data_IF_512870691682
#
_entry.id   IF_512870691682
#
_cell.length_a   1.000
_cell.length_b   1.000
_cell.length_c   1.000
_cell.angle_alpha   90.00
_cell.angle_beta   90.00
_cell.angle_gamma   90.00
#
_symmetry.space_group_name_H-M   'P 1'
#
loop_
_entity.id
_entity.type
_entity.pdbx_description
1 polymer ?
#
# COMPACT_ATOMS: atom_id res chain seq x y z
N UNK A 1 -12.14 -1.60 -11.52
CA UNK A 1 -12.60 -3.35 -12.07
C UNK A 1 -10.98 -3.78 -12.43
N UNK A 2 -10.71 -4.60 -12.21
CA UNK A 2 -10.15 -5.92 -13.01
C UNK A 2 -9.98 -6.85 -14.05
N UNK A 3 -9.32 -6.41 -14.62
CA UNK A 3 -9.50 -7.53 -16.17
C UNK A 3 -9.62 -9.22 -15.37
N UNK A 4 -9.97 -9.75 -16.01
CA UNK A 4 -10.55 -11.29 -15.23
C UNK A 4 -9.61 -12.31 -15.44
N UNK A 5 -8.76 -12.03 -16.45
CA UNK A 5 -7.14 -12.66 -16.80
C UNK A 5 -6.01 -12.35 -15.71
N UNK A 6 -6.54 -10.58 -14.88
CA UNK A 6 -5.31 -10.82 -13.93
C UNK A 6 -6.21 -11.55 -12.15
N UNK A 7 -7.32 -11.25 -12.20
CA UNK A 7 -7.92 -11.69 -11.26
C UNK A 7 -7.33 -13.37 -11.04
N UNK A 8 -7.96 -14.56 -12.40
CA UNK A 8 -7.42 -15.87 -12.50
C UNK A 8 -5.84 -15.69 -12.30
N UNK A 9 -4.80 -15.06 -12.79
CA UNK A 9 -3.50 -14.93 -12.50
C UNK A 9 -3.00 -14.92 -10.91
N UNK A 10 -3.75 -14.01 -10.25
CA UNK A 10 -3.44 -13.60 -9.37
C UNK A 10 -3.82 -15.07 -7.98
N UNK A 11 -5.23 -15.13 -8.33
CA UNK A 11 -5.92 -16.71 -7.19
C UNK A 11 -5.25 -17.87 -7.96
N UNK A 12 -4.21 -17.86 -8.90
CA UNK A 12 -3.65 -18.96 -8.75
C UNK A 12 -2.37 -19.31 -8.41
N UNK A 13 -1.52 -17.53 -8.71
CA UNK A 13 -0.57 -17.66 -7.68
C UNK A 13 -0.53 -17.56 -6.34
N UNK A 14 -1.47 -17.25 -5.54
CA UNK A 14 -1.80 -17.46 -4.53
C UNK A 14 -1.86 -19.28 -4.13
N UNK A 15 -2.40 -19.94 -4.76
CA UNK A 15 -2.47 -21.57 -4.60
C UNK A 15 -1.13 -21.75 -4.42
N UNK A 16 -0.12 -21.50 -5.55
CA UNK A 16 1.29 -21.67 -6.01
C UNK A 16 1.87 -21.01 -4.49
N UNK A 17 1.33 -20.45 -3.88
CA UNK A 17 2.42 -19.58 -2.31
C UNK A 17 1.98 -20.26 -1.04
N UNK A 18 0.71 -21.35 -1.51
CA UNK A 18 0.54 -21.45 0.09
C UNK A 18 1.40 -22.60 1.40
N UNK A 19 2.51 -22.86 0.58
CA UNK A 19 3.15 -23.59 1.57
C UNK A 19 4.47 -22.63 2.14
N UNK A 20 4.72 -21.25 1.21
CA UNK A 20 5.18 -20.34 1.69
C UNK A 20 4.46 -19.24 2.38
N UNK A 21 3.33 -19.22 2.44
CA UNK A 21 2.95 -18.06 3.35
C UNK A 21 2.72 -17.88 5.01
N UNK A 22 3.22 -19.59 5.79
CA UNK A 22 3.62 -18.82 6.63
C UNK A 22 4.91 -18.03 7.04
N UNK A 23 6.05 -18.66 6.59
CA UNK A 23 7.05 -18.04 6.29
C UNK A 23 7.15 -16.19 6.11
N UNK A 24 6.52 -16.32 4.70
CA UNK A 24 6.14 -14.42 4.36
C UNK A 24 5.71 -13.93 5.48
N UNK A 25 4.41 -14.94 6.18
CA UNK A 25 3.63 -14.06 7.14
C UNK A 25 4.27 -13.58 8.70
N UNK A 26 5.63 -14.49 8.95
CA UNK A 26 6.53 -14.16 9.60
C UNK A 26 7.49 -13.11 9.32
N UNK A 27 7.69 -12.80 7.96
CA UNK A 27 8.86 -12.23 7.48
C UNK A 27 8.20 -10.17 7.12
N UNK A 28 6.62 -10.25 7.27
CA UNK A 28 5.42 -9.51 7.55
C UNK A 28 5.38 -8.86 8.75
N UNK A 29 5.55 -9.32 9.76
CA UNK A 29 5.33 -9.18 11.00
C UNK A 29 6.35 -8.84 11.82
N UNK A 30 7.36 -9.39 11.30
CA UNK A 30 8.92 -8.86 11.65
C UNK A 30 9.54 -7.21 11.32
N UNK A 31 8.90 -7.32 10.15
CA UNK A 31 9.40 -5.79 9.18
C UNK A 31 8.23 -5.01 9.97
N UNK A 32 7.29 -5.05 10.22
CA UNK A 32 6.20 -4.17 10.73
C UNK A 32 6.44 -4.19 12.24
N UNK A 33 6.94 -4.82 13.10
CA UNK A 33 6.67 -4.71 14.45
C UNK A 33 8.50 -3.62 14.22
N UNK A 34 9.34 -3.75 13.47
CA UNK A 34 10.28 -3.21 13.68
C UNK A 34 10.54 -2.07 12.88
N UNK A 35 9.24 -1.48 12.31
CA UNK A 35 8.80 -0.58 11.66
C UNK A 35 9.90 -0.21 10.32
N UNK A 36 10.27 -1.24 9.74
CA UNK A 36 10.96 -1.40 8.80
C UNK A 36 10.23 -1.16 7.13
N UNK A 37 9.83 0.42 7.34
CA UNK A 37 9.28 0.34 5.87
C UNK A 37 9.72 -0.11 4.12
N UNK A 38 10.93 -0.21 4.53
CA UNK A 38 11.67 -0.40 3.19
C UNK A 38 11.41 -2.54 2.97
N UNK A 39 11.53 -2.70 4.03
CA UNK A 39 11.29 -4.31 3.60
C UNK A 39 9.61 -4.55 3.63
N UNK A 40 9.07 -3.90 4.16
CA UNK A 40 7.19 -3.97 4.13
C UNK A 40 6.93 -3.57 2.37
N UNK A 41 7.67 -2.49 2.36
CA UNK A 41 7.61 -2.28 0.18
C UNK A 41 8.20 -3.46 -0.29
N UNK A 42 9.28 -3.96 0.13
CA UNK A 42 9.83 -5.12 -0.80
C UNK A 42 8.75 -6.68 -0.77
N UNK A 43 8.56 -6.63 0.46
CA UNK A 43 7.46 -7.99 0.80
C UNK A 43 5.96 -8.02 0.03
N UNK A 44 5.25 -6.35 0.13
CA UNK A 44 4.06 -6.16 -0.48
C UNK A 44 4.00 -5.79 -1.35
N UNK A 45 4.61 -4.65 -1.84
CA UNK A 45 4.41 -3.99 -2.99
C UNK A 45 5.01 -4.10 -4.22
N UNK A 46 6.22 -3.81 -4.16
CA UNK A 46 7.51 -3.94 -5.04
C UNK A 46 7.22 -5.04 -6.00
N UNK A 47 6.74 -6.71 -5.76
CA UNK A 47 6.75 -7.58 -6.23
C UNK A 47 5.32 -7.41 -7.37
N UNK A 48 4.00 -7.42 -5.97
CA UNK A 48 3.25 -6.95 -6.61
C UNK A 48 3.38 -5.76 -8.05
N UNK A 49 3.50 -5.03 -7.67
CA UNK A 49 3.83 -3.74 -8.82
C UNK A 49 4.41 -4.44 -10.40
N UNK A 50 5.75 -5.70 -9.89
CA UNK A 50 6.60 -6.15 -11.00
C UNK A 50 5.51 -7.20 -11.89
N UNK A 51 4.68 -8.08 -10.94
CA UNK A 51 4.15 -9.04 -11.46
C UNK A 51 2.77 -9.30 -11.99
N UNK A 52 2.18 -8.42 -11.10
CA UNK A 52 0.78 -7.78 -11.58
C UNK A 52 0.23 -6.47 -11.38
N UNK A 53 0.71 -5.88 -12.51
CA UNK A 53 0.32 -4.35 -12.60
C UNK A 53 -0.81 -3.59 -12.75
N UNK A 54 -1.26 -4.65 -12.91
CA UNK A 54 -3.04 -3.62 -13.49
C UNK A 54 -3.93 -3.83 -12.08
N UNK A 55 -3.26 -5.62 -10.62
CA UNK A 55 -3.90 -5.55 -9.82
C UNK A 55 -2.75 -4.16 -8.81
N UNK A 56 -1.67 -4.18 -8.63
CA UNK A 56 -1.31 -2.76 -8.04
C UNK A 56 -1.70 -1.44 -8.19
N UNK A 57 -1.93 -0.80 -9.58
CA UNK A 57 -2.97 -0.06 -10.24
C UNK A 57 -4.22 0.37 -9.02
N UNK A 58 -5.13 -0.97 -9.25
CA UNK A 58 -6.34 -0.58 -9.01
C UNK A 58 -6.78 -0.88 -7.28
N UNK A 59 -5.58 -1.71 -6.58
CA UNK A 59 -5.60 -2.06 -5.52
C UNK A 59 -4.93 -1.44 -4.64
N UNK A 60 -3.90 -0.29 -4.93
CA UNK A 60 -2.93 0.76 -4.61
C UNK A 60 -2.98 2.28 -5.32
N UNK A 61 -2.55 2.12 -6.40
CA UNK A 61 -2.02 3.54 -7.19
C UNK A 61 -3.72 3.87 -6.97
N UNK A 62 -4.43 3.94 -7.62
CA UNK A 62 -5.58 4.82 -7.86
C UNK A 62 -6.97 4.95 -6.44
N UNK A 63 -6.48 3.74 -5.76
CA UNK A 63 -6.81 4.11 -3.95
C UNK A 63 -6.35 4.89 -3.85
N UNK A 64 -4.80 4.99 -3.07
CA UNK A 64 -4.04 5.59 -2.42
C UNK A 64 -4.45 7.43 -3.27
N UNK A 65 -4.72 7.89 -4.58
CA UNK A 65 -4.11 8.98 -5.43
C UNK A 65 -5.54 9.68 -4.82
N UNK A 66 -7.03 8.96 -5.02
CA UNK A 66 -8.34 8.82 -4.56
C UNK A 66 -8.43 9.86 -3.40
N UNK A 67 -8.07 8.46 -2.34
CA UNK A 67 -7.74 8.84 -0.94
C UNK A 67 -7.07 10.01 -0.81
N UNK A 68 -5.82 10.47 -1.45
CA UNK A 68 -5.10 11.72 -0.82
C UNK A 68 -5.90 13.07 -1.58
N UNK A 69 -6.66 12.76 -2.49
CA UNK A 69 -7.57 13.82 -3.09
C UNK A 69 -9.06 14.06 -1.60
N UNK A 70 -9.22 12.91 -1.48
CA UNK A 70 -10.19 13.26 0.21
C UNK A 70 -9.85 13.52 1.44
N UNK A 71 -8.33 13.23 1.45
CA UNK A 71 -7.62 13.73 2.90
C UNK A 71 -7.50 15.54 2.66
N UNK A 72 -7.09 15.84 1.39
CA UNK A 72 -6.52 17.40 0.86
C UNK A 72 -8.12 17.82 1.24
N UNK A 73 -9.18 17.42 1.21
CA UNK A 73 -10.84 18.51 1.67
C UNK A 73 -10.73 18.30 2.75
N UNK A 74 -10.45 17.29 3.24
CA UNK A 74 -10.39 16.81 4.85
C UNK A 74 -9.53 18.51 5.62
N UNK A 75 -8.28 18.49 5.26
CA UNK A 75 -7.38 19.26 5.51
C UNK A 75 -7.72 20.62 5.78
N UNK A 76 -8.68 21.17 4.63
CA UNK A 76 -9.03 21.85 4.22
C UNK A 76 -10.15 22.82 5.09
N UNK A 77 -10.99 21.83 6.16
CA UNK A 77 -11.77 21.84 6.94
C UNK A 77 -11.15 22.35 8.38
N UNK A 78 -12.03 22.07 9.32
CA UNK A 78 -11.53 22.39 10.61
C UNK A 78 -11.51 21.08 11.44
N UNK A 79 -10.50 21.20 12.42
CA UNK A 79 -10.59 20.38 13.65
C UNK A 79 -9.17 18.83 13.30
N UNK A 80 -9.02 17.87 13.33
CA UNK A 80 -8.05 16.44 13.60
C UNK A 80 -9.00 15.70 12.83
N UNK A 81 -8.50 14.99 12.09
CA UNK A 81 -9.15 13.47 11.47
C UNK A 81 -8.03 12.79 11.82
N UNK A 82 -8.25 11.94 11.95
CA UNK A 82 -7.21 10.03 12.28
C UNK A 82 -8.01 9.43 11.01
N UNK A 83 -6.78 8.89 10.04
CA UNK A 83 -7.17 8.00 9.09
C UNK A 83 -6.62 6.77 9.00
N UNK A 84 -7.01 5.60 9.18
CA UNK A 84 -5.99 4.25 9.11
C UNK A 84 -6.36 3.44 8.31
N UNK A 85 -5.22 3.26 7.55
CA UNK A 85 -5.05 1.96 6.36
C UNK A 85 -3.83 1.15 6.24
N UNK A 86 -4.13 0.12 5.72
CA UNK A 86 -3.30 -1.44 6.04
C UNK A 86 -1.93 -0.79 5.47
N UNK A 87 -0.89 -0.75 6.06
CA UNK A 87 0.15 -0.69 5.65
C UNK A 87 0.77 -0.28 4.55
N UNK A 88 0.58 -1.53 3.26
CA UNK A 88 0.91 -1.15 1.98
C UNK A 88 0.21 -0.09 1.49
N UNK A 89 -0.22 0.75 1.57
CA UNK A 89 -1.01 2.11 1.49
C UNK A 89 0.02 2.87 2.05
N UNK A 90 0.99 2.72 2.83
CA UNK A 90 2.31 3.50 3.58
C UNK A 90 3.52 3.25 3.18
N UNK A 91 3.87 2.48 2.23
CA UNK A 91 5.11 2.21 1.68
C UNK A 91 4.87 2.22 0.10
N UNK A 92 5.93 2.67 -0.18
CA UNK A 92 6.51 2.44 -1.93
C UNK A 92 6.66 3.90 -2.48
N UNK A 93 6.58 4.02 -3.88
CA UNK A 93 6.63 5.40 -4.50
C UNK A 93 5.26 5.67 -4.57
N UNK A 94 4.19 4.97 -4.56
CA UNK A 94 2.68 5.38 -4.71
C UNK A 94 1.85 5.57 -3.25
N UNK A 95 2.54 5.92 -2.23
CA UNK A 95 1.99 5.94 -0.95
C UNK A 95 1.12 6.94 -1.11
N UNK A 96 -0.01 6.45 -0.10
CA UNK A 96 -0.34 7.60 0.46
C UNK A 96 0.25 9.05 0.54
N UNK A 97 1.36 9.34 1.47
CA UNK A 97 1.98 10.03 1.55
C UNK A 97 2.68 10.94 0.77
N UNK A 98 3.35 9.75 -0.65
CA UNK A 98 3.55 10.38 -1.58
C UNK A 98 3.02 11.43 -2.57
N UNK A 99 1.44 10.38 -2.78
CA UNK A 99 0.37 11.78 -3.22
C UNK A 99 -0.06 12.94 -2.49
N UNK A 100 0.10 12.65 -1.30
CA UNK A 100 -0.03 13.56 -0.75
C UNK A 100 1.02 15.25 -0.93
N UNK A 101 2.41 14.70 -0.52
CA UNK A 101 3.11 15.58 -0.89
C UNK A 101 3.40 16.05 -2.21
N UNK A 102 2.93 15.28 -3.53
CA UNK A 102 2.82 15.70 -5.09
C UNK A 102 1.70 16.84 -4.65
N UNK A 103 0.62 16.62 -3.93
CA UNK A 103 -0.18 17.81 -4.23
C UNK A 103 0.20 19.36 -3.21
N UNK A 104 1.06 19.51 -2.74
CA UNK A 104 1.76 20.59 -2.45
C UNK A 104 1.40 20.36 -0.82
N UNK A 105 1.11 18.94 -0.23
CA UNK A 105 0.54 19.46 1.63
C UNK A 105 2.00 18.31 2.13
N UNK A 106 2.15 18.86 3.43
CA UNK A 106 3.33 18.46 4.68
C UNK A 106 2.67 17.10 5.22
N UNK A 107 3.85 16.21 4.80
CA UNK A 107 3.57 15.23 5.85
C UNK A 107 4.76 14.72 6.47
N UNK A 108 4.83 14.25 7.72
CA UNK A 108 5.81 13.92 8.38
C UNK A 108 5.43 12.25 8.99
N UNK A 109 6.72 11.27 8.93
CA UNK A 109 6.49 10.64 9.69
C UNK A 109 6.99 10.74 10.74
N UNK A 110 6.28 10.05 11.77
CA UNK A 110 6.41 10.11 13.27
C UNK A 110 7.08 8.54 13.40
N UNK A 111 8.47 9.30 14.81
CA UNK A 111 8.80 7.54 15.05
C UNK A 111 9.46 8.15 16.46
N UNK A 112 9.57 7.20 17.09
CA UNK A 112 9.61 7.05 18.60
C UNK A 112 11.44 7.29 18.99
#
# INVERSE_FOLDING_TARGET
DLPADAELAFLLSALDEVDSGPAMLDALVAAWSAGDVEALDALMVDQMAAEYPALYDALLVRRNRNWAGQIQTLLAGEGVAVIAVGAAHLVGDDSVQVQLASRGLRVERLVD
#
